data_IF_384501155312
#
_entry.id   IF_384501155312
#
_cell.length_a   1.000
_cell.length_b   1.000
_cell.length_c   1.000
_cell.angle_alpha   90.00
_cell.angle_beta   90.00
_cell.angle_gamma   90.00
#
_symmetry.space_group_name_H-M   'P 1'
#
loop_
_entity.id
_entity.type
_entity.pdbx_description
1 polymer ?
#
# COMPACT_ATOMS: atom_id res chain seq x y z
N UNK A 1 -10.27 11.16 -15.19
CA UNK A 1 -8.67 11.57 -15.41
C UNK A 1 -8.10 11.68 -14.33
N UNK A 2 -7.15 11.34 -14.17
CA UNK A 2 -6.27 11.52 -12.68
C UNK A 2 -4.63 12.53 -12.55
N UNK A 3 -4.40 13.06 -11.43
CA UNK A 3 -3.07 13.83 -11.68
C UNK A 3 -2.31 13.53 -10.38
N UNK A 4 -0.70 13.06 -10.77
CA UNK A 4 0.34 12.57 -9.71
C UNK A 4 1.41 14.33 -9.81
N UNK A 5 1.01 14.64 -8.20
CA UNK A 5 2.49 15.22 -8.41
C UNK A 5 3.57 15.27 -8.84
N UNK A 6 4.47 15.90 -9.16
CA UNK A 6 5.92 15.97 -9.55
C UNK A 6 7.07 15.19 -8.47
N UNK A 7 7.51 14.19 -8.60
CA UNK A 7 8.46 13.00 -7.68
C UNK A 7 8.00 12.57 -7.68
N UNK A 8 6.85 12.24 -6.85
CA UNK A 8 5.71 11.31 -6.77
C UNK A 8 6.50 9.64 -6.79
N UNK A 9 6.44 8.70 -6.22
CA UNK A 9 6.85 7.63 -6.65
C UNK A 9 5.99 7.00 -6.29
N UNK A 10 5.05 6.13 -7.81
CA UNK A 10 4.25 4.69 -8.03
C UNK A 10 5.13 3.38 -7.77
N UNK A 11 4.43 2.99 -6.61
CA UNK A 11 5.32 1.34 -6.32
C UNK A 11 4.37 0.54 -7.60
N UNK A 12 5.39 -0.58 -7.62
CA UNK A 12 4.48 -1.42 -8.48
C UNK A 12 3.68 -2.11 -8.14
N UNK A 13 2.85 -2.11 -9.20
CA UNK A 13 1.30 -3.14 -9.43
C UNK A 13 0.21 -2.03 -8.47
N UNK A 14 0.59 -0.87 -8.18
CA UNK A 14 -0.18 0.05 -7.38
C UNK A 14 -1.01 0.40 -8.56
N UNK A 15 -2.65 0.63 -8.12
CA UNK A 15 -3.63 1.09 -9.28
C UNK A 15 -4.48 2.89 -8.38
N UNK A 16 -4.18 3.82 -9.26
CA UNK A 16 -4.71 4.83 -9.12
C UNK A 16 -6.35 5.13 -9.87
N UNK A 17 -7.13 5.05 -9.16
CA UNK A 17 -9.00 5.43 -9.55
C UNK A 17 -8.61 6.46 -10.40
N UNK A 18 -9.70 6.87 -11.42
CA UNK A 18 -9.54 7.67 -12.18
C UNK A 18 -10.82 9.24 -10.80
N UNK A 19 -10.18 9.71 -11.44
CA UNK A 19 -10.32 11.50 -11.06
C UNK A 19 -9.26 11.36 -9.53
N UNK A 20 -8.15 11.00 -9.40
CA UNK A 20 -7.62 10.91 -8.58
C UNK A 20 -6.85 12.02 -8.41
N UNK A 21 -6.39 12.49 -6.94
CA UNK A 21 -5.10 13.35 -7.01
C UNK A 21 -4.26 13.31 -6.10
N UNK A 22 -3.05 12.86 -6.91
CA UNK A 22 -2.10 12.32 -5.88
C UNK A 22 -1.08 12.86 -5.30
N UNK A 23 -0.84 13.21 -4.14
CA UNK A 23 0.02 14.33 -3.75
C UNK A 23 1.57 13.47 -2.79
N UNK A 24 1.71 12.08 -2.39
CA UNK A 24 2.75 11.51 -1.89
C UNK A 24 2.54 10.18 -2.47
N UNK A 25 4.13 9.51 -1.82
CA UNK A 25 4.33 8.42 -2.81
C UNK A 25 2.94 7.34 -2.31
N UNK A 26 2.68 6.65 -4.04
CA UNK A 26 1.64 5.48 -3.20
C UNK A 26 2.51 4.07 -3.67
N UNK A 27 2.03 3.55 -2.04
CA UNK A 27 2.94 1.80 -2.02
C UNK A 27 2.82 1.60 -2.72
N UNK A 28 3.74 -0.01 -3.21
CA UNK A 28 3.09 -1.01 -4.48
C UNK A 28 1.94 -1.90 -3.78
N UNK A 29 1.10 -2.84 -4.92
CA UNK A 29 0.34 -3.63 -4.64
C UNK A 29 -1.12 -2.60 -3.76
N UNK A 30 -1.05 -1.40 -3.51
CA UNK A 30 -1.83 -0.68 -3.11
C UNK A 30 -2.71 0.06 -4.22
N UNK A 31 -4.50 0.54 -3.13
CA UNK A 31 -5.15 1.12 -4.28
C UNK A 31 -4.77 2.55 -4.12
N UNK A 32 -5.27 3.64 -4.89
CA UNK A 32 -5.15 5.24 -4.22
C UNK A 32 -6.38 5.70 -4.67
N UNK A 33 -7.29 6.00 -4.36
CA UNK A 33 -8.73 6.86 -4.24
C UNK A 33 -8.56 8.07 -3.87
N UNK A 34 -9.29 9.24 -4.59
CA UNK A 34 -9.64 10.32 -4.57
C UNK A 34 -8.88 11.45 -4.74
N UNK A 35 -9.58 12.66 -4.24
CA UNK A 35 -8.99 13.97 -4.24
C UNK A 35 -8.81 14.35 -2.57
N UNK A 36 -7.71 14.39 -1.77
CA UNK A 36 -6.54 14.33 -2.07
C UNK A 36 -6.81 12.82 -1.91
N UNK A 37 -5.91 12.17 -2.64
CA UNK A 37 -5.77 10.37 -2.87
C UNK A 37 -5.62 9.82 -1.11
N UNK A 38 -6.10 8.96 -1.10
CA UNK A 38 -6.06 8.02 0.01
C UNK A 38 -5.97 6.84 -0.34
N UNK A 39 -5.38 5.49 0.64
CA UNK A 39 -5.15 4.05 0.59
C UNK A 39 -6.80 3.47 0.76
N UNK A 40 -7.57 2.71 -0.26
CA UNK A 40 -8.39 1.76 -0.19
C UNK A 40 -7.96 0.29 0.11
N UNK A 41 -7.05 0.21 0.39
CA UNK A 41 -6.13 -1.58 0.22
C UNK A 41 -5.79 -1.78 -0.44
N UNK A 42 -5.21 -2.93 -0.97
CA UNK A 42 -4.75 -3.85 -2.01
C UNK A 42 -5.57 -3.68 -3.11
N UNK A 43 -4.68 -3.81 -4.61
CA UNK A 43 -4.87 -3.79 -5.75
C UNK A 43 -5.48 -5.26 -5.72
N UNK A 44 -6.40 -5.92 -5.04
CA UNK A 44 -6.46 -7.46 -5.53
C UNK A 44 -7.04 -7.93 -6.34
N UNK A 45 -8.13 -7.04 -6.89
CA UNK A 45 -8.23 -7.68 -8.33
C UNK A 45 -7.31 -7.96 -9.59
N UNK A 46 -6.14 -6.66 -9.08
CA UNK A 46 -4.93 -6.39 -10.31
C UNK A 46 -4.09 -7.75 -10.38
N UNK A 47 -3.64 -7.93 -8.46
CA UNK A 47 -3.03 -9.00 -8.35
C UNK A 47 -2.97 -10.04 -8.60
N UNK A 48 -4.57 -10.39 -8.51
CA UNK A 48 -4.88 -12.12 -8.88
C UNK A 48 -4.92 -12.15 -10.64
N UNK A 49 -5.07 -10.87 -10.95
CA UNK A 49 -5.01 -11.25 -12.67
C UNK A 49 -3.33 -11.32 -12.88
N UNK A 50 -2.52 -10.56 -12.44
CA UNK A 50 -1.42 -10.97 -12.44
C UNK A 50 -1.00 -12.28 -12.28
N UNK A 51 -1.34 -13.18 -11.21
CA UNK A 51 -1.35 -14.58 -11.14
C UNK A 51 -0.52 -14.35 -9.58
N UNK A 52 -0.66 -13.66 -9.06
CA UNK A 52 -0.18 -14.14 -7.43
C UNK A 52 -0.78 -14.88 -6.58
N UNK A 53 0.13 -15.58 -5.98
CA UNK A 53 -0.84 -16.73 -5.29
C UNK A 53 -1.17 -16.65 -3.82
N UNK A 54 -2.40 -17.58 -3.61
CA UNK A 54 -3.25 -17.04 -2.69
C UNK A 54 -2.42 -16.72 -1.22
N UNK A 55 -1.86 -17.39 -0.98
CA UNK A 55 -0.93 -17.37 0.42
C UNK A 55 0.19 -15.69 -0.09
N UNK A 56 0.67 -15.69 -1.17
CA UNK A 56 1.61 -14.12 -1.23
C UNK A 56 -0.14 -13.19 -0.99
N UNK A 57 -1.15 -13.43 -1.47
CA UNK A 57 -2.11 -12.51 -1.05
C UNK A 57 -2.32 -12.25 0.53
N UNK A 58 -2.66 -13.29 0.84
CA UNK A 58 -2.96 -13.49 2.29
C UNK A 58 -1.32 -12.46 3.09
N UNK A 59 -0.15 -12.74 2.82
CA UNK A 59 0.75 -11.96 3.14
C UNK A 59 0.46 -10.32 3.22
N UNK A 60 0.03 -10.09 2.08
CA UNK A 60 0.01 -8.90 1.64
C UNK A 60 -1.05 -8.07 2.16
N UNK A 61 -2.37 -8.84 2.46
CA UNK A 61 -3.23 -7.94 3.59
C UNK A 61 -2.74 -8.73 5.05
N UNK A 62 -1.87 -9.10 5.45
CA UNK A 62 -1.34 -9.47 6.66
C UNK A 62 -0.77 -8.29 6.98
N UNK A 63 0.51 -8.22 6.16
CA UNK A 63 1.29 -6.37 6.32
C UNK A 63 0.38 -5.21 5.76
N UNK A 64 -0.22 -5.19 5.44
CA UNK A 64 -1.17 -4.24 5.21
C UNK A 64 -1.94 -3.85 6.75
N UNK A 65 -2.73 -4.86 7.18
CA UNK A 65 -3.34 -4.33 8.54
C UNK A 65 -2.05 -3.87 9.76
N UNK A 66 -0.77 -4.52 9.32
CA UNK A 66 -0.14 -4.30 10.45
C UNK A 66 0.58 -3.48 10.44
N UNK A 67 0.95 -2.34 8.75
CA UNK A 67 1.00 -1.25 8.72
C UNK A 67 0.44 0.06 9.37
N UNK A 68 -1.25 -0.34 8.58
CA UNK A 68 -2.28 0.54 8.91
C UNK A 68 -3.51 0.59 9.54
N UNK A 69 -3.31 -1.10 10.74
CA UNK A 69 -4.17 -0.95 10.97
C UNK A 69 -4.27 -1.68 12.65
N UNK A 70 -2.83 -1.58 12.87
CA UNK A 70 -2.09 -2.37 14.18
C UNK A 70 -2.07 -1.55 15.20
N UNK A 71 -2.31 0.22 15.11
CA UNK A 71 -1.84 1.06 15.98
C UNK A 71 -0.45 1.13 16.38
N UNK A 72 0.41 0.31 15.74
CA UNK A 72 1.94 0.53 15.92
C UNK A 72 2.67 1.02 15.13
N UNK A 73 4.17 1.99 15.19
CA UNK A 73 4.14 2.61 14.24
C UNK A 73 4.93 1.93 12.99
N UNK A 74 5.29 2.79 12.20
CA UNK A 74 5.74 2.38 11.33
C UNK A 74 7.48 1.84 11.63
N UNK A 75 8.17 3.10 12.24
CA UNK A 75 9.49 2.27 13.01
C UNK A 75 9.60 1.02 13.30
N UNK A 76 8.16 0.98 14.36
CA UNK A 76 8.19 -0.77 14.76
C UNK A 76 8.27 -1.87 13.63
N UNK A 77 6.87 -1.66 12.41
CA UNK A 77 6.17 -2.39 11.57
C UNK A 77 7.17 -2.44 10.22
N UNK A 78 7.84 -1.79 10.03
CA UNK A 78 8.43 -1.87 8.65
C UNK A 78 9.76 -2.88 8.83
N UNK A 79 10.75 -3.07 9.82
CA UNK A 79 11.70 -3.90 10.43
C UNK A 79 11.09 -5.07 9.96
N UNK A 80 10.01 -5.06 10.52
CA UNK A 80 9.68 -6.53 11.44
C UNK A 80 9.17 -7.32 9.28
N UNK A 81 8.66 -6.60 8.95
CA UNK A 81 8.23 -6.98 7.32
C UNK A 81 9.44 -7.22 6.36
N UNK A 82 10.11 -6.26 6.68
CA UNK A 82 11.34 -6.10 5.88
C UNK A 82 12.54 -7.93 6.26
N UNK A 83 12.10 -8.16 7.52
CA UNK A 83 13.20 -9.64 8.10
C UNK A 83 12.65 -10.97 7.32
N UNK A 84 13.84 -11.29 7.16
CA UNK A 84 14.08 -12.76 6.18
C UNK A 84 12.86 -13.30 6.61
N UNK A 85 12.39 -14.49 5.73
CA UNK A 85 11.11 -15.27 5.95
C UNK A 85 9.82 -14.75 5.74
N UNK A 86 9.31 -13.02 5.35
CA UNK A 86 8.52 -13.05 4.65
C UNK A 86 8.35 -12.98 2.70
N UNK A 87 7.20 -13.26 2.41
CA UNK A 87 7.24 -13.00 1.03
C UNK A 87 7.98 -11.93 0.41
N UNK A 88 8.88 -11.81 -0.57
CA UNK A 88 9.23 -10.66 -1.29
C UNK A 88 8.67 -9.84 -1.56
N UNK A 89 7.07 -9.82 -2.19
CA UNK A 89 5.72 -8.90 -2.19
C UNK A 89 5.62 -8.00 -0.89
N UNK A 90 5.92 -8.79 0.12
CA UNK A 90 5.89 -8.15 1.66
C UNK A 90 7.13 -7.06 1.46
N UNK A 91 8.16 -7.65 1.77
CA UNK A 91 9.74 -6.78 1.74
C UNK A 91 9.70 -6.03 0.98
N UNK A 92 9.01 -6.11 -0.40
CA UNK A 92 8.82 -5.20 -1.92
C UNK A 92 7.76 -3.79 -0.94
N UNK A 93 7.06 -4.16 -0.56
CA UNK A 93 6.30 -3.16 0.02
C UNK A 93 6.87 -2.38 1.55
N UNK A 94 7.09 -3.14 1.98
CA UNK A 94 7.90 -2.38 3.16
C UNK A 94 8.96 -1.88 3.11
N UNK A 95 9.70 -2.00 1.87
CA UNK A 95 11.00 -1.27 1.27
C UNK A 95 10.77 -0.10 1.06
N UNK A 96 9.89 -0.11 0.17
CA UNK A 96 9.47 1.14 -0.67
C UNK A 96 9.05 2.08 0.20
N UNK A 97 8.18 1.70 1.49
CA UNK A 97 7.72 2.73 2.25
C UNK A 97 8.87 3.24 3.20
N UNK A 98 9.73 2.47 3.92
CA UNK A 98 10.99 2.46 4.23
C UNK A 98 11.94 3.73 3.46
N UNK A 99 12.14 3.60 2.01
CA UNK A 99 12.82 4.95 1.27
C UNK A 99 12.35 5.74 1.14
N UNK A 100 10.27 6.05 1.43
CA UNK A 100 10.09 7.65 1.05
C UNK A 100 10.00 8.34 1.58
N UNK A 101 10.55 9.73 0.89
CA UNK A 101 11.28 11.13 1.33
C UNK A 101 9.98 11.55 1.59
N UNK A 102 8.96 12.18 0.73
CA UNK A 102 7.99 12.64 0.56
C UNK A 102 7.08 12.36 1.42
N UNK A 103 7.20 10.72 2.04
CA UNK A 103 5.88 10.46 2.36
C UNK A 103 4.87 9.75 1.96
N UNK A 104 4.14 8.37 2.43
CA UNK A 104 2.86 7.88 1.31
C UNK A 104 1.68 8.02 1.83
N UNK A 105 0.57 8.10 0.92
CA UNK A 105 0.01 7.61 1.03
C UNK A 105 -0.72 6.89 1.88
N UNK A 106 -1.99 7.52 2.63
CA UNK A 106 -2.23 6.44 3.45
C UNK A 106 -3.96 6.26 3.49
N UNK A 107 -4.33 4.91 4.51
CA UNK A 107 -5.65 5.41 4.65
C UNK A 107 -6.47 6.38 5.33
N UNK A 108 -7.48 6.70 4.87
CA UNK A 108 -8.21 8.40 5.46
C UNK A 108 -8.54 7.48 7.13
N UNK A 109 -7.78 9.37 7.87
CA UNK A 109 -7.81 9.41 8.89
C UNK A 109 -9.17 8.49 9.49
N UNK A 110 -9.15 7.63 10.27
CA UNK A 110 -10.25 7.28 11.61
C UNK A 110 -11.12 5.70 10.47
N UNK A 111 -10.49 5.18 9.41
CA UNK A 111 -10.57 4.41 8.14
C UNK A 111 -11.25 2.73 8.89
N UNK A 112 -11.68 2.25 8.82
CA UNK A 112 -12.22 0.73 9.71
C UNK A 112 -11.23 -0.34 8.74
N UNK A 113 -10.78 -1.30 9.12
CA UNK A 113 -10.50 -2.28 8.46
C UNK A 113 -11.08 -3.17 7.16
N UNK A 114 -12.42 -3.21 7.58
CA UNK A 114 -13.33 -3.53 7.14
C UNK A 114 -13.80 -2.21 5.58
N UNK A 115 -13.43 -1.15 6.47
CA UNK A 115 -13.62 -0.18 4.87
C UNK A 115 -12.46 -0.48 3.59
N UNK A 116 -11.39 -1.21 3.87
CA UNK A 116 -10.52 -1.45 2.90
C UNK A 116 -10.32 -2.73 2.22
N UNK A 117 -10.52 -2.67 0.72
CA UNK A 117 -10.41 -3.38 0.29
C UNK A 117 -9.65 -4.34 -0.10
N UNK A 118 -9.65 -5.46 1.35
CA UNK A 118 -8.23 -6.56 1.70
C UNK A 118 -9.25 -7.64 1.15
#
# INVERSE_FOLDING_TARGET
SSAVHQFVRIGRMAMISGGSMVGKDVPPFCTAQGDRAMLRGLNSLGLRRAGLKADVLRALKAAYKTLFFSGRTLDLTLPELQAPGNPKEVVELAAFIAASKRGITRPAAGAQQEDAEL
#
